data_IF_695011063052
#
_entry.id   IF_695011063052
#
_cell.length_a   1.000
_cell.length_b   1.000
_cell.length_c   1.000
_cell.angle_alpha   90.00
_cell.angle_beta   90.00
_cell.angle_gamma   90.00
#
_symmetry.space_group_name_H-M   'P 1'
#
loop_
_entity.id
_entity.type
_entity.pdbx_description
1 polymer ?
#
# COMPACT_ATOMS: atom_id res chain seq x y z
N UNK A 1 -16.60 4.92 -7.65
CA UNK A 1 -15.79 6.65 -6.70
C UNK A 1 -14.63 7.42 -6.99
N UNK A 2 -14.59 8.86 -7.09
CA UNK A 2 -13.50 9.40 -7.58
C UNK A 2 -12.59 9.36 -6.23
N UNK A 3 -11.06 9.46 -6.39
CA UNK A 3 -10.39 9.34 -5.65
C UNK A 3 -10.28 10.66 -5.39
N UNK A 4 -10.25 10.77 -3.88
CA UNK A 4 -10.75 11.98 -3.20
C UNK A 4 -9.67 12.97 -3.23
N UNK A 5 -8.16 12.83 -3.18
CA UNK A 5 -6.85 13.56 -4.39
C UNK A 5 -5.82 12.44 -4.84
N UNK A 6 -5.22 12.56 -5.77
CA UNK A 6 -3.79 12.10 -6.13
C UNK A 6 -2.89 12.45 -5.99
N UNK A 7 -1.69 11.69 -5.34
CA UNK A 7 -0.39 12.28 -5.35
C UNK A 7 0.89 10.93 -5.74
N UNK A 8 1.99 11.18 -6.13
CA UNK A 8 2.66 9.66 -6.40
C UNK A 8 3.77 10.18 -5.27
N UNK A 9 4.39 9.25 -4.70
CA UNK A 9 5.39 9.29 -4.14
C UNK A 9 7.26 9.73 -4.94
N UNK A 10 7.78 10.66 -3.87
CA UNK A 10 9.11 10.95 -4.89
C UNK A 10 10.09 9.52 -4.37
N UNK A 11 10.83 8.66 -5.19
CA UNK A 11 11.64 7.98 -4.63
C UNK A 11 12.26 7.87 -3.13
N UNK A 12 12.95 9.08 -3.32
CA UNK A 12 13.69 9.30 -1.93
C UNK A 12 13.02 9.03 -0.71
N UNK A 13 11.75 9.66 -0.78
CA UNK A 13 10.65 9.97 -0.07
C UNK A 13 10.28 7.78 0.17
N UNK A 14 9.90 7.35 -0.69
CA UNK A 14 9.21 6.35 -1.08
C UNK A 14 10.77 5.07 0.25
N UNK A 15 11.96 5.16 -0.67
CA UNK A 15 12.62 4.12 0.29
C UNK A 15 12.61 4.79 1.25
N UNK A 16 12.95 5.85 2.15
CA UNK A 16 13.00 6.23 3.60
C UNK A 16 11.90 5.55 4.19
N UNK A 17 10.03 5.94 3.74
CA UNK A 17 9.32 5.25 4.32
C UNK A 17 9.32 4.10 4.54
N UNK A 18 9.71 3.23 3.13
CA UNK A 18 10.51 1.57 3.07
C UNK A 18 11.21 1.15 4.66
N UNK A 19 12.35 1.76 4.68
CA UNK A 19 13.41 1.53 5.23
C UNK A 19 12.73 1.60 6.95
N UNK A 20 11.99 2.43 6.82
CA UNK A 20 11.25 2.48 8.56
C UNK A 20 10.47 1.40 8.23
N UNK A 21 10.08 0.97 7.64
CA UNK A 21 8.43 0.29 8.07
C UNK A 21 9.40 -1.35 7.79
N UNK A 22 10.80 -1.75 7.24
CA UNK A 22 11.32 -2.75 7.44
C UNK A 22 11.94 -2.72 8.83
N UNK A 23 12.56 -1.78 9.30
CA UNK A 23 12.94 -1.60 10.42
C UNK A 23 11.99 -2.02 11.57
N UNK A 24 10.42 -1.74 11.47
CA UNK A 24 9.85 -1.75 12.41
C UNK A 24 9.06 -3.20 12.57
N UNK A 25 8.99 -3.95 11.01
CA UNK A 25 8.10 -4.79 10.65
C UNK A 25 8.71 -6.24 10.68
N UNK A 26 9.66 -6.07 10.20
CA UNK A 26 10.62 -7.34 9.92
C UNK A 26 10.76 -8.23 11.28
N UNK A 27 10.90 -9.35 10.37
CA UNK A 27 10.79 -10.74 11.96
C UNK A 27 9.44 -11.02 12.26
N UNK A 28 8.24 -9.48 12.19
CA UNK A 28 7.02 -9.83 12.79
C UNK A 28 5.74 -10.72 12.45
N UNK A 29 4.58 -11.19 13.20
CA UNK A 29 4.27 -11.99 12.47
C UNK A 29 2.37 -11.43 12.33
N UNK A 30 2.04 -11.42 11.01
CA UNK A 30 1.03 -11.00 10.47
C UNK A 30 -0.03 -11.42 11.23
N UNK A 31 -1.09 -11.32 12.20
CA UNK A 31 -2.12 -11.62 13.00
C UNK A 31 -4.09 -11.31 12.29
N UNK A 32 -3.70 -10.09 11.58
CA UNK A 32 -5.11 -9.50 11.05
C UNK A 32 -5.10 -8.95 9.90
N UNK A 33 -5.93 -9.37 9.25
CA UNK A 33 -5.91 -8.64 7.80
C UNK A 33 -6.95 -8.08 7.07
N UNK A 34 -7.72 -6.70 6.75
CA UNK A 34 -8.87 -6.15 6.89
C UNK A 34 -8.67 -5.31 5.56
N UNK A 35 -9.93 -5.94 4.80
CA UNK A 35 -9.85 -4.83 3.27
C UNK A 35 -10.92 -4.14 3.35
N UNK A 36 -11.22 -2.96 3.09
CA UNK A 36 -12.26 -1.76 2.54
C UNK A 36 -11.93 -1.11 1.13
N UNK A 37 -12.30 -1.04 0.68
CA UNK A 37 -12.72 -0.68 -0.94
C UNK A 37 -10.87 -1.09 -1.75
N UNK A 38 -10.52 -0.09 -1.93
CA UNK A 38 -8.63 -0.29 -2.25
C UNK A 38 -7.84 -0.15 -1.39
N UNK A 39 -8.01 0.02 0.21
CA UNK A 39 -7.29 -0.34 1.31
C UNK A 39 -7.34 -1.60 2.13
N UNK A 40 -5.95 -2.12 2.18
CA UNK A 40 -5.84 -2.89 3.08
C UNK A 40 -4.83 -2.58 4.21
N UNK A 41 -5.21 -3.51 5.50
CA UNK A 41 -4.25 -2.99 6.92
C UNK A 41 -3.91 -4.40 7.30
N UNK A 42 -3.29 -4.50 7.83
CA UNK A 42 -2.45 -5.49 8.38
C UNK A 42 -1.78 -5.28 9.93
N UNK A 43 -2.30 -5.81 10.81
CA UNK A 43 -1.74 -5.87 12.28
C UNK A 43 -0.59 -6.83 12.17
N UNK A 44 0.99 -6.15 12.65
CA UNK A 44 1.85 -7.12 12.24
C UNK A 44 2.13 -6.93 13.92
N UNK A 45 2.35 -8.00 14.40
CA UNK A 45 2.98 -8.10 15.81
C UNK A 45 4.72 -8.53 15.98
N UNK A 46 4.97 -7.54 16.65
CA UNK A 46 6.58 -7.63 16.80
C UNK A 46 6.70 -7.51 18.27
N UNK A 47 8.35 -7.79 18.43
CA UNK A 47 8.35 -7.39 19.84
C UNK A 47 8.09 -5.87 20.44
N UNK A 48 7.23 -5.60 21.13
CA UNK A 48 6.67 -4.19 21.83
C UNK A 48 5.59 -3.59 21.39
N UNK A 49 4.93 -4.57 20.79
CA UNK A 49 3.53 -4.55 20.36
C UNK A 49 2.95 -4.75 19.10
N UNK A 50 1.71 -3.78 18.81
CA UNK A 50 1.43 -4.55 17.33
C UNK A 50 1.11 -3.20 16.13
N UNK A 51 1.91 -3.52 15.32
CA UNK A 51 1.75 -2.18 14.75
C UNK A 51 0.93 -2.39 13.70
N UNK A 52 -0.21 -1.34 12.77
CA UNK A 52 -0.79 -1.33 11.44
C UNK A 52 -0.38 -1.00 10.24
N UNK A 53 -0.15 -1.52 9.44
CA UNK A 53 0.77 -1.02 8.50
C UNK A 53 -0.70 -1.45 7.30
N UNK A 54 -0.72 0.49 6.87
CA UNK A 54 -1.71 0.91 6.02
C UNK A 54 -1.24 0.53 4.44
N UNK A 55 -2.25 -0.12 3.78
CA UNK A 55 -1.83 0.14 2.35
C UNK A 55 -2.95 0.76 1.56
N UNK A 56 -2.96 1.41 0.77
CA UNK A 56 -3.71 1.98 -0.45
C UNK A 56 -3.96 2.18 -2.08
N UNK A 57 -4.59 1.63 -2.46
CA UNK A 57 -4.55 2.18 -4.30
C UNK A 57 -5.47 3.32 -4.53
N UNK A 58 -6.59 4.17 -3.31
CA UNK A 58 -7.06 5.00 -3.55
C UNK A 58 -7.45 6.01 -2.37
N UNK A 59 -6.63 7.11 -1.82
CA UNK A 59 -5.24 7.60 -2.81
C UNK A 59 -4.62 6.52 -2.35
N UNK A 60 -3.17 6.41 -3.67
CA UNK A 60 -2.26 5.82 -3.22
C UNK A 60 -1.58 5.89 -1.97
N UNK A 61 -1.30 5.10 -1.15
CA UNK A 61 -0.54 5.27 0.28
C UNK A 61 0.22 3.97 0.52
N UNK A 62 1.06 4.28 1.69
CA UNK A 62 1.81 3.19 2.25
C UNK A 62 2.15 3.95 3.67
N UNK A 63 1.71 3.47 5.17
CA UNK A 63 2.31 4.24 6.49
C UNK A 63 2.29 2.93 7.60
N UNK A 64 2.92 3.14 8.12
CA UNK A 64 2.07 2.85 9.44
C UNK A 64 1.15 4.02 10.43
N UNK A 65 -0.26 3.16 10.35
CA UNK A 65 -1.49 4.31 11.32
C UNK A 65 -1.20 3.55 12.71
N UNK A 66 -2.21 4.86 13.32
CA UNK A 66 -2.77 4.55 14.83
C UNK A 66 -3.78 3.68 15.11
N UNK A 67 -4.78 3.79 13.56
CA UNK A 67 -5.71 3.80 13.89
C UNK A 67 -6.54 3.01 12.85
N UNK A 68 -7.69 2.26 12.91
CA UNK A 68 -8.10 1.06 12.40
C UNK A 68 -9.12 1.83 11.29
N UNK A 69 -9.28 1.20 10.33
CA UNK A 69 -10.59 1.11 9.51
C UNK A 69 -12.19 0.80 10.25
N UNK A 70 -12.60 1.69 10.35
CA UNK A 70 -14.25 1.37 10.82
C UNK A 70 -14.66 0.86 9.91
N UNK A 71 -15.16 -0.38 10.40
CA UNK A 71 -16.52 -0.88 9.55
C UNK A 71 -16.24 -2.06 8.60
N UNK A 72 -16.62 -3.20 8.59
CA UNK A 72 -16.01 -4.63 7.98
C UNK A 72 -17.24 -5.09 7.37
N UNK A 73 -17.32 -5.26 5.81
CA UNK A 73 -18.30 -5.98 5.24
C UNK A 73 -18.55 -7.25 5.79
N UNK A 74 -19.77 -7.59 6.12
CA UNK A 74 -19.99 -9.26 6.84
C UNK A 74 -19.40 -10.17 5.45
N UNK A 75 -19.01 -9.86 4.69
CA UNK A 75 -18.03 -10.79 3.89
C UNK A 75 -16.79 -9.83 3.34
N UNK A 76 -15.87 -10.61 3.82
CA UNK A 76 -14.35 -10.27 3.60
C UNK A 76 -14.43 -10.35 1.78
N UNK A 77 -13.73 -9.79 0.86
CA UNK A 77 -13.77 -9.56 -0.63
C UNK A 77 -12.87 -10.29 -0.80
N UNK A 78 -13.22 -10.89 -1.87
CA UNK A 78 -11.65 -11.92 -2.40
C UNK A 78 -10.38 -11.84 -2.37
N UNK A 79 -9.91 -10.62 -2.54
CA UNK A 79 -8.93 -10.12 -2.34
C UNK A 79 -7.80 -10.30 -0.84
N UNK A 80 -9.07 -9.74 0.04
CA UNK A 80 -9.04 -9.90 1.62
C UNK A 80 -8.87 -11.40 2.04
N UNK A 81 -9.40 -12.73 1.41
CA UNK A 81 -9.72 -14.06 1.78
C UNK A 81 -8.21 -14.45 1.03
N UNK A 82 -7.83 -14.08 -0.16
CA UNK A 82 -6.29 -14.74 -0.94
C UNK A 82 -5.52 -14.26 0.58
N UNK A 83 -5.39 -12.93 1.03
CA UNK A 83 -4.14 -12.31 1.23
C UNK A 83 -4.63 -12.62 2.97
N UNK A 84 -5.54 -13.37 3.41
CA UNK A 84 -5.74 -14.33 5.08
C UNK A 84 -5.13 -15.67 4.47
N UNK A 85 -5.04 -16.20 3.28
CA UNK A 85 -4.80 -17.39 3.02
C UNK A 85 -3.06 -17.61 2.97
N UNK A 86 -2.60 -16.84 2.63
CA UNK A 86 -1.12 -17.12 2.32
C UNK A 86 -0.39 -15.97 3.34
N UNK A 87 -0.73 -15.14 4.08
CA UNK A 87 -0.47 -13.73 4.92
C UNK A 87 -0.47 -14.00 6.42
N UNK A 88 -1.51 -14.27 6.54
CA UNK A 88 -1.85 -14.42 8.21
C UNK A 88 -1.13 -15.68 8.75
N UNK A 89 -0.90 -15.35 10.12
CA UNK A 89 0.13 -16.03 10.93
C UNK A 89 1.69 -16.36 10.15
N UNK A 90 1.75 -16.02 8.71
CA UNK A 90 2.93 -15.06 8.10
C UNK A 90 4.97 -14.44 8.43
N UNK A 91 5.78 -14.93 9.25
CA UNK A 91 6.26 -13.74 9.36
C UNK A 91 6.89 -12.64 8.41
N UNK A 92 6.76 -11.43 8.72
CA UNK A 92 7.80 -10.50 7.58
C UNK A 92 9.25 -10.79 7.52
N UNK A 93 9.43 -11.25 6.13
CA UNK A 93 11.09 -11.75 5.84
C UNK A 93 11.74 -10.43 5.64
N UNK A 94 11.18 -9.03 4.75
CA UNK A 94 11.86 -8.20 4.37
C UNK A 94 10.80 -6.78 3.72
N UNK A 95 10.92 -5.81 3.75
CA UNK A 95 10.09 -4.83 3.06
C UNK A 95 11.64 -4.16 2.11
N UNK A 96 10.99 -4.03 0.87
CA UNK A 96 12.18 -3.04 -0.22
C UNK A 96 11.37 -2.41 -1.11
N UNK A 97 11.93 -1.79 -1.39
CA UNK A 97 11.61 -0.31 -2.41
C UNK A 97 12.58 -1.27 -3.37
N UNK A 98 11.40 -0.96 -5.04
CA UNK A 98 12.25 -1.08 -6.31
C UNK A 98 12.88 0.60 -6.53
N UNK A 99 14.27 0.39 -7.24
CA UNK A 99 14.85 1.62 -7.00
C UNK A 99 14.71 2.70 -7.77
N UNK A 100 13.81 2.36 -8.85
CA UNK A 100 13.33 3.29 -10.24
C UNK A 100 11.91 3.60 -10.56
N UNK A 101 10.96 2.97 -9.07
CA UNK A 101 9.43 2.50 -9.87
C UNK A 101 9.28 2.88 -8.00
N UNK A 102 7.82 3.28 -8.14
CA UNK A 102 7.47 3.39 -7.10
C UNK A 102 6.57 2.25 -6.56
N UNK A 103 7.32 0.98 -6.43
CA UNK A 103 6.96 -0.22 -6.13
C UNK A 103 7.54 -0.64 -4.68
N UNK A 104 6.51 -1.45 -4.27
CA UNK A 104 7.07 -1.69 -2.12
C UNK A 104 6.85 -3.27 -2.50
N UNK A 105 7.48 -3.96 -1.99
CA UNK A 105 7.60 -5.55 -2.10
C UNK A 105 7.55 -5.68 -0.32
N UNK A 106 6.73 -6.63 0.04
CA UNK A 106 6.55 -6.63 1.56
C UNK A 106 6.55 -8.73 1.39
N UNK A 107 7.74 -9.33 1.24
CA UNK A 107 7.59 -10.58 1.44
C UNK A 107 7.53 -10.98 2.68
N UNK A 108 6.92 -12.64 2.89
CA UNK A 108 6.38 -12.88 4.34
C UNK A 108 6.87 -14.59 4.47
N UNK A 109 7.23 -15.40 5.16
CA UNK A 109 6.85 -16.48 4.94
C UNK A 109 6.05 -17.26 5.89
N UNK A 110 5.63 -18.28 5.46
CA UNK A 110 4.55 -19.39 6.59
C UNK A 110 5.47 -19.33 7.77
N UNK A 111 4.94 -19.57 8.64
CA UNK A 111 5.32 -20.06 10.05
C UNK A 111 5.74 -21.60 10.30
N UNK A 112 6.88 -21.72 10.56
CA UNK A 112 7.11 -23.24 10.61
C UNK A 112 7.69 -23.60 9.62
N UNK A 113 7.97 -23.27 8.42
CA UNK A 113 8.91 -23.70 7.52
C UNK A 113 9.81 -23.23 7.26
N UNK A 114 10.45 -22.80 7.99
CA UNK A 114 11.97 -22.87 8.22
C UNK A 114 12.37 -21.27 7.47
N UNK A 115 13.80 -21.91 7.22
CA UNK A 115 14.79 -20.96 6.06
C UNK A 115 14.09 -20.78 5.00
N UNK A 116 13.76 -22.24 4.50
CA UNK A 116 13.91 -23.40 3.19
C UNK A 116 12.15 -22.63 2.82
N UNK A 117 11.36 -22.56 3.50
CA UNK A 117 10.33 -22.36 3.57
C UNK A 117 9.70 -21.44 2.18
N UNK A 118 8.53 -21.61 1.22
CA UNK A 118 7.63 -21.16 0.70
C UNK A 118 7.97 -19.51 1.35
N UNK A 119 8.46 -18.88 0.59
CA UNK A 119 8.13 -16.75 0.41
C UNK A 119 6.97 -16.34 -0.52
N UNK A 120 5.77 -15.78 0.28
CA UNK A 120 4.62 -15.22 -0.88
C UNK A 120 5.39 -13.51 -0.70
N UNK A 121 5.03 -12.53 -1.77
CA UNK A 121 4.98 -11.18 -1.70
C UNK A 121 3.63 -10.69 -1.65
N UNK A 122 3.49 -9.54 -0.79
CA UNK A 122 2.67 -8.04 -1.52
C UNK A 122 3.25 -7.46 -1.70
N UNK A 123 2.88 -7.16 -3.07
CA UNK A 123 3.46 -5.82 -3.88
C UNK A 123 2.38 -4.58 -4.02
N UNK A 124 3.04 -3.52 -3.76
CA UNK A 124 2.17 -2.37 -4.03
C UNK A 124 2.71 -1.49 -4.63
N UNK A 125 1.62 -1.08 -5.87
CA UNK A 125 2.54 -0.35 -6.80
C UNK A 125 1.77 0.92 -6.89
N UNK A 126 2.54 1.98 -6.14
CA UNK A 126 1.93 3.26 -6.00
C UNK A 126 2.00 4.18 -7.13
N UNK A 127 1.65 3.98 -8.46
CA UNK A 127 2.13 4.87 -9.55
C UNK A 127 0.49 5.85 -10.19
N UNK A 128 -0.24 6.09 -8.84
CA UNK A 128 -1.16 6.74 -9.11
C UNK A 128 -2.56 6.40 -9.12
N UNK A 129 -2.98 6.97 -11.10
CA UNK A 129 -4.34 6.13 -11.26
C UNK A 129 -4.44 4.29 -11.73
N UNK A 130 -3.23 4.30 -11.59
CA UNK A 130 -2.63 2.75 -11.86
C UNK A 130 -2.37 2.16 -10.93
N UNK A 131 -2.57 2.60 -9.69
CA UNK A 131 -2.05 1.91 -8.28
C UNK A 131 -2.14 0.64 -8.07
N UNK A 132 -2.01 -0.56 -7.75
CA UNK A 132 -2.51 -1.73 -7.24
C UNK A 132 -1.94 -3.02 -6.38
N UNK A 133 -2.46 -3.00 -5.55
CA UNK A 133 -2.08 -4.48 -4.82
C UNK A 133 -2.33 -5.86 -5.68
N UNK A 134 -1.02 -6.54 -5.04
CA UNK A 134 -0.50 -7.68 -5.83
C UNK A 134 -0.35 -9.01 -4.70
N UNK A 135 -0.60 -9.64 -4.54
CA UNK A 135 -0.18 -11.23 -3.95
C UNK A 135 0.35 -11.87 -4.96
N UNK A 136 1.69 -12.61 -4.97
CA UNK A 136 2.51 -12.96 -6.12
C UNK A 136 2.83 -14.22 -4.83
N UNK A 137 3.42 -15.24 -5.72
CA UNK A 137 3.92 -16.67 -5.17
C UNK A 137 5.20 -16.96 -4.70
N UNK A 138 6.04 -15.56 -4.94
CA UNK A 138 7.96 -15.33 -4.98
C UNK A 138 7.79 -13.58 -4.88
N UNK A 139 8.40 -13.50 -4.29
CA UNK A 139 9.04 -11.76 -4.42
C UNK A 139 9.39 -12.04 -5.88
N UNK A 140 9.11 -10.85 -6.60
CA UNK A 140 10.14 -10.50 -8.24
C UNK A 140 11.63 -10.29 -7.93
N UNK A 141 12.32 -11.09 -8.62
CA UNK A 141 13.72 -11.04 -8.68
C UNK A 141 13.94 -10.27 -10.31
N UNK A 142 15.28 -10.11 -10.81
CA UNK A 142 15.79 -9.66 -12.20
C UNK A 142 15.77 -11.68 -12.97
N UNK A 143 15.43 -12.58 -12.29
CA UNK A 143 15.94 -14.22 -12.46
C UNK A 143 14.45 -14.63 -12.83
N UNK A 144 13.83 -14.40 -11.74
CA UNK A 144 12.03 -15.06 -11.77
C UNK A 144 11.28 -13.85 -11.93
N UNK A 145 10.12 -14.16 -12.30
CA UNK A 145 9.19 -13.35 -12.64
C UNK A 145 8.11 -14.43 -12.01
N UNK A 146 7.55 -14.27 -10.90
CA UNK A 146 6.85 -14.72 -9.78
C UNK A 146 5.17 -15.05 -10.46
N UNK A 147 4.08 -15.82 -10.15
CA UNK A 147 2.82 -15.92 -10.76
C UNK A 147 2.09 -14.85 -9.80
N UNK A 148 1.11 -14.37 -10.39
CA UNK A 148 0.10 -13.50 -9.50
C UNK A 148 -1.04 -14.37 -8.91
N UNK A 149 -0.95 -14.54 -7.69
CA UNK A 149 -2.40 -15.11 -7.11
C UNK A 149 -3.24 -14.47 -6.71
N UNK A 150 -3.32 -13.15 -6.69
CA UNK A 150 -4.20 -12.32 -6.68
C UNK A 150 -4.47 -10.76 -7.02
N UNK A 151 -5.11 -10.16 -6.68
CA UNK A 151 -5.04 -8.84 -7.03
C UNK A 151 -5.95 -7.82 -6.83
N UNK A 152 -5.68 -6.40 -7.18
CA UNK A 152 -7.28 -5.74 -6.27
C UNK A 152 -7.99 -5.37 -7.84
N UNK A 153 -6.90 -5.08 -9.10
CA UNK A 153 -7.62 -4.32 -10.54
C UNK A 153 -6.75 -5.16 -11.37
N UNK A 154 -7.68 -5.85 -11.95
CA UNK A 154 -6.76 -6.50 -13.40
C UNK A 154 -7.11 -5.04 -14.56
N UNK A 155 -5.70 -5.56 -15.08
CA UNK A 155 -5.30 -4.63 -16.25
C UNK A 155 -4.75 -4.90 -17.36
N UNK A 156 -4.91 -4.52 -18.33
CA UNK A 156 -4.16 -5.06 -19.82
C UNK A 156 -4.05 -3.55 -20.38
N UNK A 157 -2.56 -3.67 -20.76
CA UNK A 157 -2.08 -2.43 -21.79
C UNK A 157 -1.06 -3.15 -22.96
N UNK A 158 -0.50 -2.43 -23.96
CA UNK A 158 0.68 -2.89 -24.58
C UNK A 158 1.92 -3.38 -24.25
N UNK A 159 2.18 -3.21 -22.76
CA UNK A 159 3.20 -3.16 -22.39
C UNK A 159 3.20 -4.66 -21.15
N UNK A 160 1.66 -4.75 -20.69
CA UNK A 160 1.90 -5.78 -19.74
C UNK A 160 0.54 -5.93 -19.36
N UNK A 161 -0.05 -7.16 -19.26
CA UNK A 161 -1.10 -7.87 -18.42
C UNK A 161 -0.86 -8.36 -17.15
N UNK A 162 -2.20 -7.78 -16.45
CA UNK A 162 -1.92 -8.08 -14.60
C UNK A 162 -3.35 -8.82 -14.88
N UNK A 163 -3.35 -9.76 -14.72
CA UNK A 163 -4.76 -10.58 -13.81
C UNK A 163 -4.15 -12.19 -13.66
N UNK A 164 -4.85 -12.87 -12.35
CA UNK A 164 -4.86 -13.84 -11.95
C UNK A 164 -4.07 -15.05 -12.83
N UNK A 165 -3.00 -15.48 -12.01
CA UNK A 165 -2.60 -16.51 -12.73
C UNK A 165 -1.31 -16.31 -13.70
N UNK A 166 -1.10 -14.63 -14.24
CA UNK A 166 -0.41 -14.21 -15.06
C UNK A 166 0.82 -14.31 -14.34
N UNK A 167 2.26 -14.17 -14.90
CA UNK A 167 3.15 -13.78 -14.35
C UNK A 167 3.62 -12.07 -13.95
N UNK A 168 3.72 -12.02 -13.69
CA UNK A 168 4.12 -10.98 -12.86
C UNK A 168 5.08 -9.67 -13.48
N UNK A 169 4.89 -8.79 -14.23
CA UNK A 169 6.13 -7.64 -14.72
C UNK A 169 6.01 -6.33 -14.30
N UNK A 170 7.01 -5.71 -13.50
CA UNK A 170 7.22 -4.59 -13.37
C UNK A 170 6.05 -3.50 -14.15
N UNK A 171 5.59 -2.09 -13.68
CA UNK A 171 5.32 -0.81 -14.09
C UNK A 171 6.11 -0.58 -15.43
N UNK A 172 5.93 -0.43 -16.44
CA UNK A 172 6.47 -0.11 -17.79
C UNK A 172 7.01 1.38 -17.12
N UNK A 173 8.25 2.28 -17.05
CA UNK A 173 8.78 3.46 -16.62
C UNK A 173 8.36 4.34 -17.89
N UNK A 174 7.62 4.71 -18.41
CA UNK A 174 6.95 5.93 -19.36
C UNK A 174 7.91 7.21 -18.65
N UNK A 175 8.22 7.99 -19.80
CA UNK A 175 8.68 9.40 -19.12
C UNK A 175 7.84 10.11 -18.76
N UNK A 176 6.50 9.88 -18.99
CA UNK A 176 4.92 11.02 -18.08
C UNK A 176 5.56 10.13 -16.65
N UNK A 177 4.90 9.05 -16.84
CA UNK A 177 5.26 8.35 -15.23
C UNK A 177 6.87 8.70 -14.48
N UNK A 178 7.77 8.78 -15.32
CA UNK A 178 8.72 9.07 -14.70
C UNK A 178 8.83 11.01 -13.94
N UNK A 179 8.46 11.95 -14.86
CA UNK A 179 8.53 13.11 -14.55
C UNK A 179 7.25 13.08 -13.25
N UNK A 180 6.12 12.58 -13.14
CA UNK A 180 5.63 12.94 -12.28
C UNK A 180 6.11 11.82 -11.10
N UNK A 181 6.95 11.12 -10.94
CA UNK A 181 7.64 10.35 -9.87
C UNK A 181 8.81 11.46 -9.51
N UNK A 182 9.39 12.10 -9.90
CA UNK A 182 10.37 13.38 -10.19
C UNK A 182 9.75 14.60 -9.08
N UNK A 183 8.56 15.10 -9.37
CA UNK A 183 7.69 15.61 -8.68
C UNK A 183 6.59 15.27 -7.78
N UNK A 184 7.02 14.25 -7.45
CA UNK A 184 5.73 13.61 -6.51
C UNK A 184 6.16 14.22 -4.78
N UNK A 185 5.34 13.86 -3.92
CA UNK A 185 5.39 13.95 -2.72
C UNK A 185 7.04 13.75 -2.51
N UNK A 186 7.60 15.07 -1.96
CA UNK A 186 9.04 14.83 -1.28
C UNK A 186 9.49 14.88 0.24
N UNK A 187 11.06 14.53 0.38
CA UNK A 187 10.88 14.19 2.21
C UNK A 187 10.88 16.15 2.52
N UNK A 188 11.36 16.87 1.37
CA UNK A 188 10.93 18.36 1.74
C UNK A 188 9.60 19.09 1.53
N UNK A 189 8.78 18.08 1.27
CA UNK A 189 7.34 18.35 1.39
C UNK A 189 6.80 18.19 3.01
N UNK A 190 7.38 17.78 4.05
CA UNK A 190 7.15 17.09 4.81
C UNK A 190 7.69 17.43 6.19
N UNK A 191 6.60 18.07 7.02
CA UNK A 191 7.35 18.00 8.22
C UNK A 191 7.35 16.87 9.29
N UNK A 192 9.13 16.62 9.39
CA UNK A 192 9.44 15.31 9.74
C UNK A 192 9.96 15.82 11.39
N UNK A 193 9.61 16.75 11.55
CA UNK A 193 10.27 17.26 13.32
C UNK A 193 9.37 17.40 14.02
N UNK A 194 7.79 17.70 13.48
CA UNK A 194 6.71 17.78 14.27
C UNK A 194 6.67 16.20 15.20
N UNK A 195 7.35 15.13 14.92
CA UNK A 195 6.93 13.84 15.39
C UNK A 195 7.94 13.33 16.56
N UNK A 196 7.65 12.88 17.66
CA UNK A 196 8.45 11.87 18.91
C UNK A 196 8.75 10.81 18.78
N UNK A 197 8.54 10.29 17.42
CA UNK A 197 8.81 8.72 17.61
C UNK A 197 9.82 8.16 16.22
N UNK A 198 10.30 7.25 16.58
CA UNK A 198 11.22 6.20 15.92
C UNK A 198 11.00 6.29 14.14
N UNK A 199 10.04 6.69 13.62
CA UNK A 199 9.45 6.25 12.24
C UNK A 199 9.17 7.70 11.87
N UNK A 200 9.59 8.65 11.65
CA UNK A 200 9.61 10.38 11.53
C UNK A 200 8.47 10.33 9.60
N UNK A 201 9.64 9.32 8.92
CA UNK A 201 8.47 9.71 7.89
C UNK A 201 7.50 9.41 7.75
N UNK A 202 7.38 8.11 8.04
CA UNK A 202 6.00 6.95 8.51
C UNK A 202 4.82 7.78 9.10
N UNK A 203 5.13 8.51 9.88
CA UNK A 203 4.53 9.46 10.74
C UNK A 203 3.87 10.46 9.89
N UNK A 204 5.01 11.70 9.46
CA UNK A 204 4.53 12.61 8.46
C UNK A 204 3.65 12.24 7.51
N UNK A 205 3.89 11.15 6.79
CA UNK A 205 2.80 10.69 5.01
C UNK A 205 1.64 10.14 5.71
N UNK A 206 1.37 9.81 7.11
CA UNK A 206 -0.29 9.55 7.65
C UNK A 206 -0.97 10.51 8.33
N UNK A 207 0.06 12.04 8.48
CA UNK A 207 -0.77 12.87 8.67
C UNK A 207 -0.91 13.76 7.42
N UNK A 208 -0.16 13.86 6.38
CA UNK A 208 -0.29 14.32 5.23
C UNK A 208 -1.47 14.03 4.76
N UNK A 209 -1.47 12.30 4.71
CA UNK A 209 -3.00 11.52 3.91
C UNK A 209 -4.12 12.31 5.06
N UNK A 210 -4.20 11.87 6.31
CA UNK A 210 -4.64 12.54 6.98
C UNK A 210 -6.08 13.67 6.85
N UNK A 211 -4.88 14.70 6.90
CA UNK A 211 -5.37 16.02 6.44
C UNK A 211 -5.74 16.47 5.13
N UNK A 212 -5.07 15.41 4.32
CA UNK A 212 -5.95 15.74 2.78
C UNK A 212 -7.52 14.77 2.54
N UNK A 213 -7.39 13.98 3.10
CA UNK A 213 -8.98 13.36 3.45
C UNK A 213 -9.27 13.95 3.97
N UNK A 214 -9.38 14.60 5.26
CA UNK A 214 -10.70 15.82 5.80
C UNK A 214 -10.69 16.63 4.98
N UNK A 215 -9.90 17.33 4.75
CA UNK A 215 -10.05 18.41 3.08
C UNK A 215 -11.12 17.95 2.09
N UNK A 216 -10.79 17.10 1.88
CA UNK A 216 -12.10 16.53 0.88
C UNK A 216 -12.89 15.87 1.74
N UNK A 217 -13.25 15.46 2.53
CA UNK A 217 -14.22 15.10 3.16
C UNK A 217 -15.67 16.32 3.50
N UNK A 218 -14.62 17.34 3.98
CA UNK A 218 -15.28 18.70 4.13
C UNK A 218 -15.95 19.61 2.76
N UNK A 219 -15.46 19.66 1.73
CA UNK A 219 -15.47 20.02 0.44
C UNK A 219 -16.57 19.30 -0.32
N UNK A 220 -16.30 17.86 0.00
CA UNK A 220 -17.20 16.93 -0.74
C UNK A 220 -19.02 17.24 0.27
N UNK A 221 -18.92 17.53 1.61
CA UNK A 221 -19.95 17.98 2.44
C UNK A 221 -20.31 18.85 2.15
N UNK A 222 -19.77 19.91 1.84
CA UNK A 222 -20.05 21.39 1.21
C UNK A 222 -20.94 21.53 0.06
N UNK A 223 -20.35 20.68 -0.69
CA UNK A 223 -20.93 20.74 -2.45
C UNK A 223 -22.54 20.04 -2.29
N UNK A 224 -22.12 19.12 -1.32
CA UNK A 224 -23.94 17.93 -1.37
C UNK A 224 -24.81 19.00 -0.28
N UNK A 225 -24.55 19.76 0.21
CA UNK A 225 -25.54 20.61 0.47
C UNK A 225 -25.83 21.92 -0.11
N UNK A 226 -25.16 22.37 -0.87
CA UNK A 226 -25.11 22.98 -1.97
C UNK A 226 -26.35 22.23 -3.25
N UNK A 227 -26.23 21.46 -3.52
CA UNK A 227 -26.55 20.22 -4.57
C UNK A 227 -28.09 20.25 -3.84
N UNK A 228 -28.60 19.93 -2.49
CA UNK A 228 -29.25 19.56 -2.11
C UNK A 228 -30.91 20.98 -2.13
N UNK A 229 -30.02 22.03 -1.70
CA UNK A 229 -30.55 23.24 -1.24
C UNK A 229 -30.70 23.68 -2.93
N UNK A 230 -30.33 22.99 -4.16
CA UNK A 230 -30.51 23.78 -5.45
C UNK A 230 -31.73 22.70 -5.92
N UNK A 231 -31.61 21.67 -5.27
CA UNK A 231 -32.78 20.56 -6.20
C UNK A 231 -34.51 20.95 -5.33
N UNK A 232 -34.31 21.68 -3.95
CA UNK A 232 -35.06 22.45 -3.45
C UNK A 232 -35.70 23.50 -3.96
N UNK A 233 -35.28 23.89 -4.98
CA UNK A 233 -36.23 25.25 -5.65
C UNK A 233 -36.57 24.63 -6.91
#
# INVERSE_FOLDING_TARGET
MTTPFSFLYSLPLLSRITGELDEALRGGCIRKIYQEGGSVTLDIHVRGGTHILWLSIRPPRLHLSSSRPIGHPPRPPAFCQALRKYLVNARVVEISCHPILPVVTMAARSRGEGEGGRIVALVAELTGQFSNLLLLDAPPSPEASPRILHLLRTFTSANRRVAIHEDYRLPHLSPGLRRRIEGGLGLDDLDLSAGGTSFPCNEAVARFVEERLQETAERDARRRVVRLLRQAR
#
